data_IF_263085265014
#
_entry.id   IF_263085265014
#
_cell.length_a   1.000
_cell.length_b   1.000
_cell.length_c   1.000
_cell.angle_alpha   90.00
_cell.angle_beta   90.00
_cell.angle_gamma   90.00
#
_symmetry.space_group_name_H-M   'P 1'
#
loop_
_entity.id
_entity.type
_entity.pdbx_description
1 polymer ?
#
# COMPACT_ATOMS: atom_id res chain seq x y z
N UNK A 1 -0.29 0.77 16.30
CA UNK A 1 -0.56 0.19 14.79
C UNK A 1 0.10 1.71 14.32
N UNK A 2 0.84 1.72 13.67
CA UNK A 2 1.27 2.89 12.24
C UNK A 2 0.05 3.38 11.87
N UNK A 3 0.06 4.28 12.18
CA UNK A 3 -0.74 5.54 10.93
C UNK A 3 -0.46 6.05 9.93
N UNK A 4 -0.77 6.76 8.31
CA UNK A 4 -0.47 7.18 7.72
C UNK A 4 -1.31 8.03 7.31
N UNK A 5 -0.46 9.51 6.86
CA UNK A 5 -1.43 10.30 5.67
C UNK A 5 -1.10 10.00 4.28
N UNK A 6 -2.10 9.41 3.72
CA UNK A 6 -1.96 8.76 2.25
C UNK A 6 -2.79 9.93 1.12
N UNK A 7 -1.28 10.19 0.18
CA UNK A 7 -2.15 11.76 -0.59
C UNK A 7 -1.57 11.37 -2.09
N UNK A 8 -2.66 10.72 -2.67
CA UNK A 8 -2.26 10.62 -4.34
C UNK A 8 -2.42 11.96 -5.05
N UNK A 9 -2.16 12.28 -6.00
CA UNK A 9 -2.16 13.34 -6.76
C UNK A 9 -3.67 13.98 -7.17
N UNK A 10 -3.99 15.19 -6.81
CA UNK A 10 -4.71 16.08 -7.37
C UNK A 10 -5.11 16.64 -8.58
N UNK A 11 -3.54 16.11 -9.28
CA UNK A 11 -3.63 17.21 -10.50
C UNK A 11 -3.88 16.26 -11.63
N UNK A 12 -5.05 16.71 -12.08
CA UNK A 12 -6.21 16.28 -13.17
C UNK A 12 -5.58 17.05 -14.67
N UNK A 13 -5.17 17.92 -14.44
CA UNK A 13 -4.55 18.89 -15.36
C UNK A 13 -3.01 18.20 -16.15
N UNK A 14 -2.80 16.63 -15.17
CA UNK A 14 -1.08 16.23 -15.76
C UNK A 14 -1.53 14.90 -16.73
N UNK A 15 -1.96 15.10 -18.05
CA UNK A 15 -2.45 14.28 -18.97
C UNK A 15 -1.40 13.37 -19.56
N UNK A 16 -1.80 12.00 -18.75
CA UNK A 16 -0.81 11.12 -19.56
C UNK A 16 -0.82 11.11 -21.12
N UNK A 17 0.48 10.98 -21.77
CA UNK A 17 1.06 10.85 -23.40
C UNK A 17 0.29 9.49 -23.81
N UNK A 18 -0.13 9.70 -24.82
CA UNK A 18 -0.92 8.67 -26.01
C UNK A 18 -2.30 8.49 -25.21
N UNK A 19 -3.30 9.49 -24.46
CA UNK A 19 -4.58 9.37 -24.21
C UNK A 19 -4.56 8.42 -22.85
N UNK A 20 -3.71 7.87 -22.27
CA UNK A 20 -3.66 6.92 -21.20
C UNK A 20 -4.40 7.71 -19.79
N UNK A 21 -5.35 8.64 -19.68
CA UNK A 21 -5.57 9.33 -19.10
C UNK A 21 -4.92 10.11 -18.19
N UNK A 22 -4.59 10.75 -16.40
CA UNK A 22 -4.15 12.02 -16.38
C UNK A 22 -3.55 11.36 -14.82
N UNK A 23 -2.84 12.16 -14.35
CA UNK A 23 -1.78 11.60 -13.03
C UNK A 23 -2.87 11.45 -11.39
N UNK A 24 -4.14 12.17 -11.55
CA UNK A 24 -4.98 12.74 -10.51
C UNK A 24 -5.69 10.71 -10.70
N UNK A 25 -5.78 10.21 -11.69
CA UNK A 25 -6.79 8.95 -11.84
C UNK A 25 -6.21 8.10 -11.39
N UNK A 26 -4.91 7.89 -11.83
CA UNK A 26 -4.02 6.62 -12.12
C UNK A 26 -3.38 6.84 -10.53
N UNK A 27 -2.60 7.82 -9.92
CA UNK A 27 -2.69 7.58 -8.66
C UNK A 27 -3.95 7.62 -7.63
N UNK A 28 -5.21 7.89 -8.05
CA UNK A 28 -6.19 7.63 -6.99
C UNK A 28 -5.90 6.39 -7.02
N UNK A 29 -6.32 5.76 -8.18
CA UNK A 29 -6.48 4.08 -8.45
C UNK A 29 -5.25 3.40 -7.66
N UNK A 30 -4.47 3.60 -7.67
CA UNK A 30 -2.60 3.00 -7.02
C UNK A 30 -3.49 3.38 -5.08
N UNK A 31 -3.67 4.75 -4.90
CA UNK A 31 -3.78 4.19 -3.56
C UNK A 31 -5.33 3.30 -2.88
N UNK A 32 -6.81 3.21 -3.81
CA UNK A 32 -7.64 2.32 -4.00
C UNK A 32 -6.71 1.01 -3.97
N UNK A 33 -5.90 0.70 -5.09
CA UNK A 33 -5.25 -0.71 -4.76
C UNK A 33 -4.72 -1.34 -2.97
N UNK A 34 -3.84 0.01 -2.95
CA UNK A 34 -3.30 -0.01 -1.42
C UNK A 34 -3.85 -0.55 -0.47
N UNK A 35 -5.07 0.20 -0.66
CA UNK A 35 -6.28 0.36 1.00
C UNK A 35 -6.64 -1.22 1.92
N UNK A 36 -6.76 -2.14 0.67
CA UNK A 36 -7.55 -3.16 1.55
C UNK A 36 -6.07 -3.87 2.02
N UNK A 37 -4.76 -3.67 1.57
CA UNK A 37 -3.42 -4.49 1.93
C UNK A 37 -2.93 -3.96 2.99
N UNK A 38 -3.39 -2.21 3.05
CA UNK A 38 -3.04 -1.53 4.54
C UNK A 38 -3.47 -1.89 5.83
N UNK A 39 -4.96 -1.88 5.11
CA UNK A 39 -6.01 -2.52 6.14
C UNK A 39 -5.56 -3.97 6.85
N UNK A 40 -5.50 -4.38 5.72
CA UNK A 40 -4.97 -6.07 6.20
C UNK A 40 -3.82 -6.07 7.49
N UNK A 41 -2.62 -5.15 6.65
CA UNK A 41 -1.60 -5.29 7.58
C UNK A 41 -1.59 -4.57 8.57
N UNK A 42 -2.49 -3.72 8.95
CA UNK A 42 -2.66 -3.11 10.49
C UNK A 42 -1.69 -1.94 10.19
N UNK A 43 -1.74 -1.26 8.89
CA UNK A 43 -1.63 0.30 8.56
C UNK A 43 -2.65 1.18 8.84
N UNK A 44 -2.93 2.04 9.92
CA UNK A 44 -4.42 2.78 9.50
C UNK A 44 -3.92 3.96 8.41
N UNK A 45 -4.87 4.59 7.89
CA UNK A 45 -4.75 5.81 7.36
C UNK A 45 -5.87 6.77 7.10
N UNK A 46 -5.55 8.14 6.55
CA UNK A 46 -6.17 8.69 6.32
C UNK A 46 -5.68 9.68 4.55
N UNK A 47 -6.56 9.33 4.10
CA UNK A 47 -6.60 9.91 2.77
C UNK A 47 -6.98 11.22 2.15
N UNK A 48 -6.00 11.82 1.41
CA UNK A 48 -7.12 13.43 0.48
C UNK A 48 -7.89 12.64 -0.48
N UNK A 49 -8.79 13.87 -0.64
CA UNK A 49 -10.36 13.57 -1.66
C UNK A 49 -9.66 14.59 -2.93
N UNK A 50 -9.87 13.34 -4.14
CA UNK A 50 -9.47 14.65 -5.72
C UNK A 50 -9.81 15.96 -5.50
N UNK A 51 -11.03 16.46 -4.86
CA UNK A 51 -11.74 18.30 -4.86
C UNK A 51 -10.77 18.96 -3.88
N UNK A 52 -9.46 18.50 -3.58
CA UNK A 52 -8.05 18.86 -2.36
C UNK A 52 -7.04 19.09 -3.49
N UNK A 53 -6.22 20.17 -2.86
CA UNK A 53 -5.27 20.59 -3.41
C UNK A 53 -4.32 20.41 -2.84
N UNK A 54 -2.51 20.14 -2.92
CA UNK A 54 -1.52 19.79 -2.19
C UNK A 54 -1.76 20.68 -1.21
N UNK A 55 -1.42 22.38 -1.29
CA UNK A 55 -1.97 22.79 -0.10
C UNK A 55 -3.12 22.23 1.09
N UNK A 56 -3.96 22.01 0.59
CA UNK A 56 -5.42 21.59 1.48
C UNK A 56 -4.69 20.06 2.10
N UNK A 57 -4.14 19.21 1.43
CA UNK A 57 -3.78 17.88 2.05
C UNK A 57 -2.97 18.11 2.87
N UNK A 58 -2.09 18.62 2.60
CA UNK A 58 -0.55 19.64 3.84
C UNK A 58 -1.81 19.96 5.03
N UNK A 59 -2.40 20.60 4.99
CA UNK A 59 -2.97 21.85 5.76
C UNK A 59 -3.56 20.03 6.40
N UNK A 60 -4.58 19.24 5.97
CA UNK A 60 -5.18 17.94 6.58
C UNK A 60 -4.22 17.18 7.55
N UNK A 61 -2.61 16.86 6.08
CA UNK A 61 -1.64 16.23 7.03
C UNK A 61 -1.50 16.84 8.37
N UNK A 62 -1.03 17.93 8.97
CA UNK A 62 -0.67 18.47 9.61
C UNK A 62 -1.36 18.87 10.97
N UNK A 63 -3.22 18.51 10.71
CA UNK A 63 -3.82 18.49 11.57
C UNK A 63 -4.23 17.10 12.33
N UNK A 64 -3.65 16.34 12.02
CA UNK A 64 -3.06 14.97 12.33
C UNK A 64 -1.81 14.73 12.81
N UNK A 65 -1.93 13.48 13.60
CA UNK A 65 -0.59 12.77 14.07
C UNK A 65 -0.10 11.73 13.51
N UNK A 66 0.50 11.39 12.21
CA UNK A 66 0.88 10.48 11.23
C UNK A 66 2.19 10.11 11.67
N UNK A 67 2.61 8.77 11.66
CA UNK A 67 3.93 8.09 11.51
C UNK A 67 4.49 8.61 10.26
N UNK A 68 4.45 8.38 8.85
CA UNK A 68 4.24 8.47 7.38
C UNK A 68 3.41 9.96 6.90
N UNK A 69 3.80 10.53 5.92
CA UNK A 69 3.12 11.36 5.25
C UNK A 69 3.70 10.47 4.07
N UNK A 70 3.01 10.19 2.66
CA UNK A 70 2.93 9.27 1.63
C UNK A 70 2.28 10.01 0.72
N UNK A 71 2.95 10.83 -0.07
CA UNK A 71 2.62 11.75 -1.47
C UNK A 71 2.80 10.57 -2.55
N UNK A 72 1.32 10.46 -3.82
CA UNK A 72 1.94 9.33 -4.93
C UNK A 72 1.61 10.17 -6.06
N UNK A 73 2.77 10.75 -6.65
CA UNK A 73 2.94 11.08 -8.11
C UNK A 73 3.22 10.38 -9.15
N UNK A 74 3.47 11.49 -10.51
CA UNK A 74 3.93 10.99 -11.53
C UNK A 74 4.77 12.11 -11.92
N UNK A 75 6.23 11.96 -12.40
CA UNK A 75 6.65 13.56 -13.06
C UNK A 75 6.68 13.22 -14.22
N UNK A 76 7.20 14.60 -14.96
CA UNK A 76 7.23 15.24 -16.31
C UNK A 76 8.40 15.62 -16.53
N UNK A 77 8.72 15.42 -17.78
CA UNK A 77 9.80 16.01 -18.28
C UNK A 77 9.91 17.26 -18.36
N UNK A 78 10.84 18.31 -18.42
CA UNK A 78 11.02 19.86 -18.99
C UNK A 78 10.78 20.02 -20.47
N UNK A 79 10.06 21.17 -20.75
CA UNK A 79 9.64 21.36 -22.11
C UNK A 79 10.87 21.00 -23.26
N UNK A 80 12.34 21.14 -22.74
CA UNK A 80 13.24 20.75 -23.99
C UNK A 80 13.18 19.22 -24.12
N UNK A 81 12.92 18.34 -22.92
CA UNK A 81 13.10 16.81 -22.34
C UNK A 81 11.96 16.11 -22.57
N UNK A 82 10.86 16.33 -23.43
CA UNK A 82 9.48 16.15 -23.14
C UNK A 82 9.75 14.38 -24.10
N UNK A 83 8.95 13.56 -23.01
CA UNK A 83 9.29 12.17 -23.25
C UNK A 83 10.50 11.34 -23.13
N UNK A 84 11.67 12.15 -23.08
CA UNK A 84 12.93 11.62 -22.86
C UNK A 84 13.18 10.90 -21.85
N UNK A 85 12.97 11.44 -20.62
CA UNK A 85 13.24 10.93 -18.76
C UNK A 85 12.59 9.51 -18.28
N UNK A 86 12.91 9.13 -17.63
CA UNK A 86 12.32 7.97 -17.20
C UNK A 86 12.75 7.45 -15.56
N UNK A 87 11.95 6.86 -15.18
CA UNK A 87 12.48 6.30 -13.72
C UNK A 87 11.88 6.81 -12.53
N UNK A 88 11.86 6.33 -11.50
CA UNK A 88 11.13 6.25 -10.12
C UNK A 88 11.63 6.89 -9.36
N UNK A 89 11.47 8.15 -8.71
CA UNK A 89 12.48 8.52 -7.44
C UNK A 89 11.31 9.10 -6.46
N UNK A 90 12.17 8.76 -5.21
CA UNK A 90 11.45 8.49 -3.66
C UNK A 90 11.95 9.98 -3.47
N UNK A 91 11.45 11.60 -3.42
CA UNK A 91 11.74 12.33 -2.36
C UNK A 91 11.66 12.52 -1.12
N UNK A 92 12.34 12.65 -0.33
CA UNK A 92 12.29 13.31 1.08
C UNK A 92 13.13 14.74 1.54
N UNK A 93 12.87 14.84 2.94
CA UNK A 93 13.20 16.18 3.47
C UNK A 93 14.53 15.82 4.01
N UNK A 94 16.14 16.50 3.61
CA UNK A 94 17.11 16.15 3.77
C UNK A 94 17.40 16.44 5.68
N UNK A 95 16.60 17.00 6.33
CA UNK A 95 16.86 16.91 7.67
C UNK A 95 15.92 15.40 8.48
N UNK A 96 15.23 14.97 7.78
CA UNK A 96 14.21 13.76 8.18
C UNK A 96 14.91 12.63 7.91
N UNK A 97 15.65 12.00 9.14
CA UNK A 97 15.90 10.84 8.94
C UNK A 97 15.28 9.26 8.89
N UNK A 98 13.93 9.48 9.57
CA UNK A 98 12.97 9.00 9.03
C UNK A 98 12.22 9.18 7.93
N UNK A 99 11.72 10.21 7.29
CA UNK A 99 12.12 10.16 5.84
C UNK A 99 12.36 9.59 4.83
N UNK A 100 14.01 9.80 4.61
CA UNK A 100 15.26 9.32 4.14
C UNK A 100 15.15 7.87 4.48
N UNK A 101 14.38 6.91 5.73
CA UNK A 101 14.74 5.80 6.02
C UNK A 101 13.62 5.37 5.47
N UNK A 102 12.11 5.62 5.13
CA UNK A 102 11.12 5.35 4.41
C UNK A 102 11.22 5.28 2.88
N UNK A 103 11.96 6.31 2.44
CA UNK A 103 12.32 6.80 1.07
C UNK A 103 13.41 5.57 0.31
N UNK A 104 14.06 5.30 1.59
CA UNK A 104 14.98 3.97 1.02
C UNK A 104 13.86 2.74 0.94
N UNK A 105 13.56 2.12 1.73
CA UNK A 105 12.70 0.85 1.91
C UNK A 105 11.60 0.98 0.48
N UNK A 106 11.04 2.34 0.12
CA UNK A 106 9.83 2.35 -0.73
C UNK A 106 10.70 1.85 -2.42
N UNK A 107 11.94 2.62 -2.20
CA UNK A 107 12.82 3.05 -3.38
C UNK A 107 13.24 1.33 -3.92
N UNK A 108 13.91 0.83 -2.85
CA UNK A 108 14.39 -0.69 -3.09
C UNK A 108 13.25 -1.72 -3.49
N UNK A 109 12.02 -1.42 -2.57
CA UNK A 109 10.82 -2.17 -3.50
C UNK A 109 10.10 -2.31 -4.56
N UNK A 110 10.30 -0.82 -4.90
CA UNK A 110 10.15 -0.35 -6.24
C UNK A 110 11.34 -0.82 -7.53
N UNK A 111 12.42 -0.55 -7.03
CA UNK A 111 13.22 -1.59 -7.62
C UNK A 111 12.93 -3.08 -8.21
N UNK A 112 12.69 -3.36 -7.49
CA UNK A 112 12.41 -5.21 -7.50
C UNK A 112 11.70 -5.19 -9.22
N UNK A 113 10.56 -4.21 -9.24
CA UNK A 113 9.46 -4.75 -9.85
C UNK A 113 9.54 -3.24 -11.42
N UNK A 114 10.37 -2.34 -11.32
CA UNK A 114 10.42 -1.48 -12.29
C UNK A 114 11.36 -1.95 -13.24
N UNK A 115 11.24 -1.96 -15.01
CA UNK A 115 12.05 -2.58 -16.13
C UNK A 115 13.37 -1.97 -15.71
N UNK A 116 13.90 -0.30 -15.12
CA UNK A 116 15.28 -0.10 -15.37
C UNK A 116 15.52 0.39 -14.01
N UNK A 117 15.60 -0.91 -12.80
CA UNK A 117 16.05 -0.59 -11.71
C UNK A 117 17.13 0.65 -11.58
N UNK A 118 18.45 0.65 -12.14
CA UNK A 118 18.99 1.37 -12.21
C UNK A 118 18.74 3.25 -12.46
N UNK A 119 17.41 3.25 -12.79
CA UNK A 119 16.98 5.06 -12.83
C UNK A 119 15.93 4.63 -11.49
N UNK A 120 15.61 3.50 -10.64
CA UNK A 120 14.93 4.10 -9.09
C UNK A 120 15.69 4.90 -8.21
N UNK A 121 15.59 5.94 -7.62
CA UNK A 121 16.58 6.25 -7.01
C UNK A 121 15.56 7.47 -5.44
N UNK A 122 16.64 7.73 -4.34
CA UNK A 122 16.08 8.46 -3.53
C UNK A 122 17.08 9.85 -4.00
N UNK A 123 15.97 11.22 -3.34
CA UNK A 123 16.48 12.13 -3.58
C UNK A 123 16.19 13.27 -2.62
N UNK A 124 17.07 13.97 -2.04
CA UNK A 124 16.60 15.09 -1.10
C UNK A 124 16.06 16.24 -1.68
N UNK A 125 15.00 17.15 -1.37
CA UNK A 125 14.32 17.94 -1.53
C UNK A 125 14.18 18.95 -0.33
N UNK A 126 14.20 20.03 -0.97
CA UNK A 126 13.67 21.30 -0.01
C UNK A 126 12.79 21.99 -0.76
N UNK A 127 11.92 21.57 -1.99
CA UNK A 127 11.21 22.40 -3.12
C UNK A 127 10.01 21.75 -2.89
N UNK A 128 9.70 20.76 -3.27
CA UNK A 128 8.22 19.98 -2.58
C UNK A 128 8.01 20.06 -1.48
N UNK A 129 6.56 21.03 -1.67
CA UNK A 129 5.54 21.18 -0.39
C UNK A 129 4.84 19.85 0.39
N UNK A 130 4.54 18.90 -0.22
CA UNK A 130 4.40 17.80 0.50
C UNK A 130 5.29 17.10 1.63
N UNK A 131 6.96 17.17 0.93
CA UNK A 131 8.10 17.05 1.43
C UNK A 131 8.08 17.71 3.19
N UNK A 132 8.05 19.26 2.41
CA UNK A 132 9.18 20.16 3.05
C UNK A 132 7.98 20.61 4.43
N UNK A 133 6.61 20.72 4.05
CA UNK A 133 5.41 21.80 4.84
C UNK A 133 4.98 21.11 5.60
N UNK A 134 5.15 19.44 5.95
CA UNK A 134 4.52 18.84 6.58
C UNK A 134 4.54 18.28 8.12
N UNK A 135 4.41 17.81 8.62
CA UNK A 135 5.43 17.45 10.68
C UNK A 135 5.48 16.17 10.48
N UNK A 136 4.91 15.32 9.69
CA UNK A 136 5.11 13.56 9.78
C UNK A 136 6.37 13.83 9.33
N UNK A 137 7.45 12.74 9.11
CA UNK A 137 8.32 12.32 8.10
C UNK A 137 7.50 12.26 6.94
N UNK A 138 8.46 12.48 5.63
CA UNK A 138 7.47 12.46 4.20
C UNK A 138 8.66 12.09 3.30
N UNK A 139 7.67 11.33 2.52
CA UNK A 139 8.22 11.21 1.39
C UNK A 139 7.18 11.06 0.00
N UNK A 140 7.82 11.81 -1.29
CA UNK A 140 6.96 11.82 -2.00
C UNK A 140 7.57 11.14 -3.35
N UNK A 141 6.79 10.08 -3.80
CA UNK A 141 6.85 9.34 -4.91
C UNK A 141 6.85 9.72 -5.85
N UNK A 142 7.56 10.17 -6.87
CA UNK A 142 7.47 10.02 -8.50
C UNK A 142 7.48 8.81 -9.15
N UNK A 143 6.44 7.93 -9.46
CA UNK A 143 6.46 6.80 -10.10
C UNK A 143 6.01 6.84 -11.55
N UNK A 144 7.19 7.00 -12.05
CA UNK A 144 8.44 7.24 -13.35
C UNK A 144 7.35 8.65 -14.03
N UNK A 145 7.67 8.86 -15.34
CA UNK A 145 7.28 10.19 -16.20
C UNK A 145 6.33 9.91 -17.30
N UNK A 146 5.26 10.96 -16.76
CA UNK A 146 3.84 9.89 -17.73
C UNK A 146 4.18 10.78 -18.78
N UNK A 147 5.13 11.37 -19.00
CA UNK A 147 5.32 12.49 -20.91
C UNK A 147 6.00 11.48 -21.58
N UNK A 148 6.36 10.06 -21.45
CA UNK A 148 7.08 9.11 -21.90
C UNK A 148 6.43 7.90 -21.99
N UNK A 149 6.23 7.54 -23.03
CA UNK A 149 5.28 6.32 -23.30
C UNK A 149 5.47 5.24 -22.40
N UNK A 150 6.85 4.53 -22.71
CA UNK A 150 7.17 3.43 -21.33
C UNK A 150 6.72 3.09 -20.54
N UNK A 151 7.23 4.55 -20.05
CA UNK A 151 6.76 4.90 -18.21
C UNK A 151 5.10 5.22 -18.12
N UNK A 152 4.30 5.96 -19.08
CA UNK A 152 3.58 6.04 -18.92
C UNK A 152 2.37 4.57 -19.12
N UNK A 153 3.07 3.90 -19.80
CA UNK A 153 2.55 2.66 -20.47
C UNK A 153 2.98 1.24 -18.99
N UNK A 154 3.72 1.93 -18.29
CA UNK A 154 4.31 0.63 -17.20
C UNK A 154 3.43 1.11 -16.45
N UNK A 155 3.21 2.36 -15.76
CA UNK A 155 2.47 3.29 -14.31
C UNK A 155 1.03 2.30 -14.74
N UNK A 156 0.35 2.09 -15.99
CA UNK A 156 -1.46 1.92 -15.80
C UNK A 156 -1.27 0.42 -16.26
N UNK A 157 -0.10 0.07 -16.24
CA UNK A 157 -0.67 -1.71 -16.53
C UNK A 157 -0.06 -2.27 -15.53
N UNK A 158 0.81 -1.74 -14.23
CA UNK A 158 1.89 -2.07 -12.76
C UNK A 158 0.89 -1.33 -11.77
N UNK A 159 -0.54 -0.91 -11.42
CA UNK A 159 -1.11 -0.54 -10.40
C UNK A 159 -0.78 -1.54 -9.70
N UNK A 160 -0.90 -2.88 -9.46
CA UNK A 160 -1.49 -3.84 -8.23
C UNK A 160 -0.14 -4.13 -7.98
N UNK A 161 1.01 -4.28 -8.80
CA UNK A 161 1.88 -4.83 -8.65
C UNK A 161 2.93 -3.24 -7.68
N UNK A 162 2.38 -2.32 -7.95
CA UNK A 162 3.35 -1.43 -7.22
C UNK A 162 2.68 -1.52 -6.09
N UNK A 163 1.53 -1.35 -5.84
CA UNK A 163 0.63 -1.24 -4.82
C UNK A 163 0.97 -2.12 -3.56
N UNK A 164 1.26 -3.09 -4.07
CA UNK A 164 1.52 -4.54 -3.10
C UNK A 164 3.45 -3.94 -3.21
N UNK A 165 4.01 -3.68 -3.75
CA UNK A 165 5.12 -3.45 -3.34
C UNK A 165 5.40 -2.27 -2.28
N UNK A 166 4.63 -1.05 -2.51
CA UNK A 166 4.72 0.02 -2.02
C UNK A 166 4.17 -0.12 -0.36
N UNK A 167 2.87 -1.34 -0.29
CA UNK A 167 2.72 -1.29 1.21
C UNK A 167 3.83 -2.32 1.78
N UNK A 168 4.36 -3.23 1.07
CA UNK A 168 5.15 -4.36 1.41
C UNK A 168 6.47 -3.97 1.53
N UNK A 169 6.97 -2.52 1.26
CA UNK A 169 8.19 -1.74 1.89
C UNK A 169 7.74 -1.09 3.16
N UNK A 170 6.22 -0.54 3.23
CA UNK A 170 5.35 0.61 4.60
C UNK A 170 5.87 -0.91 5.57
N UNK A 171 5.33 -2.17 5.70
CA UNK A 171 5.66 -2.70 6.36
C UNK A 171 7.01 -3.00 6.49
N UNK A 172 7.95 -3.43 6.01
CA UNK A 172 9.17 -3.31 6.81
C UNK A 172 9.67 -2.00 7.53
N UNK A 173 9.55 -1.08 6.57
CA UNK A 173 9.73 0.54 6.94
C UNK A 173 9.33 0.62 8.49
N UNK A 174 7.89 -0.21 9.11
CA UNK A 174 7.54 0.17 10.39
C UNK A 174 7.72 -1.28 11.14
N UNK A 175 8.62 -2.37 11.06
CA UNK A 175 8.78 -3.54 10.87
C UNK A 175 7.48 -4.92 11.56
N UNK A 176 6.32 -4.17 10.29
CA UNK A 176 5.07 -5.38 11.18
C UNK A 176 4.85 -6.02 9.77
N UNK A 177 4.67 -7.42 9.75
CA UNK A 177 4.19 -8.64 8.72
C UNK A 177 3.37 -7.57 7.87
N UNK A 178 3.52 -7.98 6.32
CA UNK A 178 2.90 -7.71 5.48
C UNK A 178 2.17 -8.96 5.28
N UNK A 179 0.26 -8.21 4.85
CA UNK A 179 -0.56 -9.53 4.65
C UNK A 179 -1.42 -8.62 3.03
N UNK A 180 -1.23 -9.68 2.13
CA UNK A 180 -1.25 -9.13 1.01
C UNK A 180 -2.89 -9.13 0.94
N UNK A 181 -3.82 -8.47 -0.39
CA UNK A 181 -5.38 -8.23 -0.45
C UNK A 181 -5.77 -9.72 -1.13
N UNK A 182 -5.56 -10.69 -0.85
CA UNK A 182 -5.94 -11.89 -1.13
C UNK A 182 -7.11 -12.27 -0.29
N UNK A 183 -7.61 -11.83 0.63
CA UNK A 183 -8.52 -12.01 1.50
C UNK A 183 -9.76 -10.96 1.12
N UNK A 184 -10.93 -11.25 1.05
CA UNK A 184 -11.54 -12.74 1.95
C UNK A 184 -11.30 -13.46 0.69
N UNK A 185 -11.11 -14.63 1.11
CA UNK A 185 -11.29 -16.04 0.41
C UNK A 185 -12.17 -17.28 1.01
N UNK A 186 -12.93 -17.98 -0.26
CA UNK A 186 -13.91 -19.03 0.25
C UNK A 186 -12.65 -19.82 0.73
N UNK A 187 -13.07 -20.52 1.68
CA UNK A 187 -11.94 -21.59 2.68
C UNK A 187 -13.11 -22.53 2.96
N UNK A 188 -12.62 -24.00 3.52
CA UNK A 188 -13.25 -25.44 3.64
C UNK A 188 -12.59 -25.95 4.13
N UNK A 189 -13.00 -26.21 5.73
CA UNK A 189 -12.41 -26.64 6.24
C UNK A 189 -12.69 -28.21 6.25
N UNK A 190 -10.58 -28.85 6.55
CA UNK A 190 -9.83 -30.00 6.57
C UNK A 190 -10.03 -30.58 8.06
N UNK A 191 -10.44 -31.32 8.62
CA UNK A 191 -10.96 -31.70 9.57
C UNK A 191 -10.91 -33.55 9.45
N UNK A 192 -10.19 -33.89 8.84
CA UNK A 192 -10.13 -35.28 8.49
C UNK A 192 -10.47 -36.53 9.91
N UNK A 193 -10.44 -36.06 10.79
CA UNK A 193 -10.91 -37.18 11.93
C UNK A 193 -11.67 -36.28 13.29
N UNK A 194 -12.36 -35.18 12.70
CA UNK A 194 -13.36 -34.85 13.80
C UNK A 194 -13.92 -33.20 13.66
N UNK A 195 -13.51 -32.48 14.49
CA UNK A 195 -14.14 -31.03 14.30
C UNK A 195 -12.77 -29.99 14.21
N UNK A 196 -12.40 -28.92 14.14
CA UNK A 196 -11.50 -28.25 14.30
C UNK A 196 -12.30 -27.23 15.09
N UNK A 197 -11.45 -26.53 16.08
CA UNK A 197 -11.93 -25.76 17.19
C UNK A 197 -11.23 -24.32 16.43
N UNK A 198 -12.28 -23.44 17.11
CA UNK A 198 -12.13 -22.08 16.90
C UNK A 198 -12.19 -21.40 17.84
N UNK A 199 -11.27 -20.40 17.73
CA UNK A 199 -10.45 -19.69 18.84
C UNK A 199 -10.93 -18.17 18.88
N UNK A 200 -11.29 -17.70 20.32
CA UNK A 200 -11.07 -15.95 19.98
C UNK A 200 -9.93 -15.05 19.74
N UNK A 201 -9.01 -15.83 19.99
CA UNK A 201 -7.61 -15.65 19.85
C UNK A 201 -6.84 -16.46 19.00
N UNK A 202 -5.71 -16.07 18.26
CA UNK A 202 -4.92 -17.15 17.61
C UNK A 202 -3.73 -17.73 18.63
N UNK A 203 -4.38 -18.68 19.40
CA UNK A 203 -3.59 -19.25 20.39
C UNK A 203 -4.26 -20.32 20.90
N UNK A 204 -3.65 -21.71 21.62
CA UNK A 204 -4.23 -23.23 21.88
C UNK A 204 -4.44 -23.07 23.62
N UNK A 205 -3.97 -21.40 23.93
CA UNK A 205 -4.25 -21.86 25.25
C UNK A 205 -6.06 -21.37 25.52
N UNK A 206 -6.28 -21.00 25.00
CA UNK A 206 -7.62 -20.16 25.14
C UNK A 206 -8.82 -21.32 24.70
N UNK A 207 -10.13 -21.69 25.96
CA UNK A 207 -11.15 -22.17 25.10
C UNK A 207 -11.23 -22.18 24.21
N UNK A 208 -11.58 -23.09 23.16
CA UNK A 208 -12.47 -22.74 21.70
C UNK A 208 -13.69 -22.15 22.05
N UNK A 209 -13.91 -21.38 21.38
CA UNK A 209 -15.42 -21.03 21.09
C UNK A 209 -16.57 -21.74 20.29
N UNK A 210 -16.35 -22.16 19.10
CA UNK A 210 -16.96 -22.81 18.35
C UNK A 210 -16.31 -24.30 17.88
N UNK A 211 -16.69 -24.94 17.28
CA UNK A 211 -16.36 -25.87 16.68
C UNK A 211 -16.67 -26.38 14.80
N UNK A 212 -16.28 -26.17 14.04
CA UNK A 212 -16.41 -26.24 12.90
C UNK A 212 -15.76 -28.19 12.51
N UNK A 213 -17.16 -28.91 11.50
CA UNK A 213 -16.73 -30.26 11.34
C UNK A 213 -16.23 -29.84 9.42
N UNK A 214 -15.62 -31.08 9.31
CA UNK A 214 -14.50 -31.48 8.12
C UNK A 214 -16.03 -30.93 6.65
N UNK A 215 -15.79 -30.40 6.15
CA UNK A 215 -16.68 -29.82 4.35
C UNK A 215 -17.42 -28.56 4.96
N UNK A 216 -16.84 -27.65 6.17
CA UNK A 216 -17.62 -26.98 6.33
C UNK A 216 -17.14 -25.74 5.67
N UNK A 217 -18.08 -24.83 5.10
CA UNK A 217 -17.45 -23.34 4.45
C UNK A 217 -17.30 -22.15 5.47
N UNK A 218 -16.15 -21.55 5.23
CA UNK A 218 -16.01 -20.21 5.67
C UNK A 218 -15.12 -19.07 5.00
N UNK A 219 -15.17 -17.82 5.12
CA UNK A 219 -14.85 -16.86 4.87
C UNK A 219 -13.68 -16.92 5.52
N UNK A 220 -12.32 -16.33 4.98
CA UNK A 220 -11.34 -16.38 5.41
C UNK A 220 -10.86 -15.33 5.24
N UNK A 221 -11.22 -14.44 7.01
CA UNK A 221 -10.70 -12.61 6.47
C UNK A 221 -9.40 -12.33 6.14
N UNK A 222 -8.20 -12.81 6.97
CA UNK A 222 -7.44 -12.48 7.31
C UNK A 222 -5.99 -13.56 7.66
N UNK A 223 -5.35 -13.53 6.97
CA UNK A 223 -4.25 -14.82 8.17
C UNK A 223 -3.23 -13.95 8.94
N UNK A 224 -2.51 -14.76 10.03
CA UNK A 224 -1.66 -13.93 11.19
C UNK A 224 -0.97 -15.33 11.60
N UNK A 225 0.23 -15.71 11.86
CA UNK A 225 1.07 -15.97 12.00
C UNK A 225 0.79 -17.68 12.03
N UNK A 226 -0.23 -18.44 10.86
CA UNK A 226 -0.70 -19.82 10.69
C UNK A 226 -1.33 -19.66 11.19
N UNK A 227 -2.48 -18.89 11.54
CA UNK A 227 -3.87 -18.81 12.22
C UNK A 227 -4.80 -18.08 11.05
N UNK A 228 -6.03 -18.63 10.94
CA UNK A 228 -6.77 -17.67 9.63
C UNK A 228 -7.50 -17.27 10.93
N UNK A 229 -7.77 -16.21 10.62
CA UNK A 229 -9.00 -15.34 11.13
C UNK A 229 -10.14 -16.00 10.16
N UNK A 230 -11.09 -16.44 10.47
CA UNK A 230 -12.71 -16.67 9.46
C UNK A 230 -13.55 -16.34 9.86
N UNK A 231 -14.89 -16.17 9.03
CA UNK A 231 -16.18 -15.79 9.28
C UNK A 231 -16.84 -17.34 8.88
N UNK A 232 -17.37 -17.52 9.70
CA UNK A 232 -18.87 -18.50 10.07
C UNK A 232 -20.22 -18.36 10.45
N UNK A 233 -21.03 -18.51 9.68
CA UNK A 233 -22.31 -17.83 10.13
C UNK A 233 -21.99 -16.58 9.97
N UNK A 234 -22.50 -15.74 11.35
CA UNK A 234 -22.45 -14.45 12.05
C UNK A 234 -21.68 -14.13 12.95
N UNK A 235 -20.36 -15.09 13.08
CA UNK A 235 -19.61 -15.32 13.87
C UNK A 235 -18.02 -15.00 13.36
N UNK A 236 -16.93 -15.02 13.94
CA UNK A 236 -15.82 -14.48 13.85
C UNK A 236 -14.90 -15.10 14.85
N UNK A 237 -13.78 -15.95 13.97
CA UNK A 237 -12.78 -16.48 15.02
C UNK A 237 -11.58 -17.07 14.39
N UNK A 238 -10.43 -17.32 15.81
CA UNK A 238 -9.22 -17.90 14.70
C UNK A 238 -9.04 -19.62 14.72
N UNK A 239 -8.83 -20.40 13.36
CA UNK A 239 -8.40 -21.68 13.12
C UNK A 239 -6.95 -21.78 12.84
N UNK A 240 -5.97 -22.66 13.21
CA UNK A 240 -4.88 -23.09 12.42
C UNK A 240 -5.17 -23.21 10.64
N UNK A 241 -4.13 -22.20 10.35
CA UNK A 241 -4.16 -22.39 9.48
C UNK A 241 -4.28 -23.95 7.81
N UNK A 242 -3.08 -24.48 9.14
CA UNK A 242 -3.10 -26.05 8.07
C UNK A 242 -4.38 -26.84 7.92
N UNK A 243 -5.77 -26.36 8.61
CA UNK A 243 -6.88 -27.25 8.60
C UNK A 243 -7.89 -26.42 7.75
N UNK A 244 -7.42 -25.20 6.56
CA UNK A 244 -8.52 -24.90 6.00
C UNK A 244 -7.83 -24.58 4.46
N UNK A 245 -8.41 -25.04 3.81
CA UNK A 245 -8.12 -25.06 2.21
C UNK A 245 -9.04 -23.97 1.78
N UNK A 246 -8.08 -23.00 1.13
CA UNK A 246 -8.25 -21.86 0.02
C UNK A 246 -7.83 -21.75 -0.68
N UNK A 247 -9.27 -21.30 -1.62
CA UNK A 247 -9.29 -21.49 -3.14
C UNK A 247 -8.63 -20.03 -3.80
#
# INVERSE_FOLDING_TARGET
>A
MPIIYLSPSTQEYNEYVNGLGNEEEWMNRLADAMEPMLFASGIQYTRNTPDMTAASSIRASNAGNYNLHLALHTNASGEDQAGQNRGIIAFYFPGSARGMRAAQFLADGLKAIYPLPNLVRTEPTTTIGEVRRVRAPAVLLELGFHDNPDDAQWIVTHIDATAESIVLSLTEYFGIPFFPDSYPLPGEVRAELGALDVYSRPDFDTPPIAQLYDGAQVTVINEYYGWYLIQFGDQVGYVAADFVAVE
#
